data_IF_960139038317
#
_entry.id   IF_960139038317
#
_cell.length_a   1.000
_cell.length_b   1.000
_cell.length_c   1.000
_cell.angle_alpha   90.00
_cell.angle_beta   90.00
_cell.angle_gamma   90.00
#
_symmetry.space_group_name_H-M   'P 1'
#
loop_
_entity.id
_entity.type
_entity.pdbx_description
1 polymer ?
#
# COMPACT_ATOMS: atom_id res chain seq x y z
N UNK A 1 4.42 -7.77 -8.20
CA UNK A 1 5.19 -8.31 -6.74
C UNK A 1 5.29 -6.90 -6.03
N UNK A 2 5.36 -7.42 -5.11
CA UNK A 2 5.55 -6.10 -3.85
C UNK A 2 6.83 -6.41 -3.50
N UNK A 3 7.80 -4.96 -2.54
CA UNK A 3 8.71 -5.11 -2.83
C UNK A 3 9.00 -4.78 -0.54
N UNK A 4 8.71 -6.70 -0.63
CA UNK A 4 8.71 -6.51 1.01
C UNK A 4 9.87 -6.37 1.93
N UNK A 5 10.88 -5.99 1.93
CA UNK A 5 11.92 -4.97 2.03
C UNK A 5 11.71 -3.36 2.64
N UNK A 6 10.87 -2.97 1.47
CA UNK A 6 9.94 -0.95 1.60
C UNK A 6 9.10 -1.43 2.19
N UNK A 7 7.93 -2.78 2.31
CA UNK A 7 6.92 -2.59 2.86
C UNK A 7 7.24 -3.09 4.69
N UNK A 8 8.05 -3.76 4.34
CA UNK A 8 9.21 -3.90 6.36
C UNK A 8 9.20 -2.85 6.87
N UNK A 9 9.68 -1.80 6.05
CA UNK A 9 9.98 -0.45 6.51
C UNK A 9 8.98 0.55 6.63
N UNK A 10 7.80 0.42 5.89
CA UNK A 10 6.69 0.71 6.16
C UNK A 10 6.44 0.76 7.36
N UNK A 11 5.81 -0.48 7.57
CA UNK A 11 5.27 -0.89 8.96
C UNK A 11 6.22 -0.38 9.85
N UNK A 12 7.42 -0.63 9.90
CA UNK A 12 8.20 -0.41 11.30
C UNK A 12 8.49 1.18 11.11
N UNK A 13 8.32 2.59 10.35
CA UNK A 13 8.32 3.57 10.68
C UNK A 13 6.57 3.68 10.91
N UNK A 14 5.42 3.07 10.67
CA UNK A 14 3.94 3.38 11.24
C UNK A 14 4.21 3.21 12.55
N UNK A 15 4.26 1.64 12.76
CA UNK A 15 4.44 1.58 14.33
C UNK A 15 5.47 2.51 14.86
N UNK A 16 6.79 3.20 14.69
CA UNK A 16 7.89 4.39 15.59
C UNK A 16 6.47 5.43 15.41
N UNK A 17 6.27 6.05 14.74
CA UNK A 17 5.92 7.42 14.63
C UNK A 17 4.15 7.71 14.99
N UNK A 18 3.74 6.30 14.95
CA UNK A 18 2.32 6.47 14.55
C UNK A 18 1.92 5.45 15.04
N UNK A 19 0.49 4.77 14.21
CA UNK A 19 -0.07 3.07 15.21
C UNK A 19 -0.10 2.64 13.97
N UNK A 20 0.90 1.31 14.11
CA UNK A 20 0.12 0.45 13.19
C UNK A 20 -0.73 -0.92 13.63
N UNK A 21 -1.89 -1.08 12.83
CA UNK A 21 -2.80 -2.11 13.22
C UNK A 21 -2.10 -3.43 12.54
N UNK A 22 -2.32 -4.60 13.30
CA UNK A 22 -2.01 -5.80 12.46
C UNK A 22 -3.12 -6.33 13.33
N UNK A 23 -3.66 -7.39 12.34
CA UNK A 23 -4.47 -8.62 12.38
C UNK A 23 -4.05 -9.48 11.52
N UNK A 24 -4.37 -10.84 11.86
CA UNK A 24 -4.51 -11.95 11.10
C UNK A 24 -5.62 -12.87 11.38
N UNK A 25 -6.68 -13.10 10.25
CA UNK A 25 -7.23 -13.84 10.35
C UNK A 25 -7.63 -14.83 9.29
N UNK A 26 -8.47 -16.23 9.08
CA UNK A 26 -8.18 -17.27 8.34
C UNK A 26 -6.83 -17.34 7.16
N UNK A 27 -5.88 -17.14 7.87
CA UNK A 27 -4.63 -17.08 7.34
C UNK A 27 -4.37 -15.71 6.47
N UNK A 28 -4.89 -14.81 6.38
CA UNK A 28 -4.75 -13.67 5.74
C UNK A 28 -3.85 -12.73 7.02
N UNK A 29 -3.20 -12.16 6.73
CA UNK A 29 -2.31 -11.08 7.64
C UNK A 29 -2.81 -9.95 6.90
N UNK A 30 -2.80 -9.07 7.79
CA UNK A 30 -3.46 -7.89 7.20
C UNK A 30 -2.77 -6.23 8.03
N UNK A 31 -2.55 -5.44 7.35
CA UNK A 31 -1.73 -4.41 8.19
C UNK A 31 -2.47 -2.35 7.62
N UNK A 32 -2.59 -2.14 8.74
CA UNK A 32 -3.38 -0.64 8.39
C UNK A 32 -2.32 0.20 9.37
N UNK A 33 -1.75 0.81 8.24
CA UNK A 33 -1.66 2.36 8.84
C UNK A 33 -2.33 3.25 8.88
N UNK A 34 -1.80 4.93 8.99
CA UNK A 34 -2.78 6.22 8.63
C UNK A 34 -3.08 6.22 7.17
N UNK A 35 -2.21 5.77 6.22
CA UNK A 35 -2.65 6.42 5.15
C UNK A 35 -2.63 4.91 3.64
N UNK A 36 -2.32 3.68 4.47
CA UNK A 36 -2.06 3.03 3.67
C UNK A 36 -2.38 1.39 4.31
N UNK A 37 -2.59 0.22 3.53
CA UNK A 37 -3.20 -0.50 4.24
C UNK A 37 -2.75 -1.76 3.30
N UNK A 38 -2.53 -3.11 3.76
CA UNK A 38 -2.10 -4.49 2.72
C UNK A 38 -2.51 -5.45 3.29
N UNK A 39 -2.83 -6.53 2.46
CA UNK A 39 -3.18 -7.47 2.89
C UNK A 39 -2.48 -8.95 2.20
N UNK A 40 -2.21 -10.11 2.71
CA UNK A 40 -1.86 -11.32 1.96
C UNK A 40 -1.77 -12.33 2.85
N UNK A 41 -2.40 -13.10 2.05
CA UNK A 41 -1.48 -14.87 2.50
C UNK A 41 -0.94 -14.86 3.12
N UNK A 42 -0.05 -15.42 4.40
CA UNK A 42 0.92 -16.02 5.56
C UNK A 42 1.68 -17.07 4.60
N UNK A 43 0.84 -17.83 4.06
CA UNK A 43 1.52 -18.95 3.79
C UNK A 43 2.29 -18.42 2.54
N UNK A 44 1.75 -18.12 1.52
CA UNK A 44 2.63 -17.18 0.07
C UNK A 44 3.64 -16.58 1.06
N UNK A 45 3.84 -15.24 1.88
CA UNK A 45 4.50 -14.34 2.66
C UNK A 45 5.86 -15.37 2.95
N UNK A 46 5.82 -16.52 3.85
CA UNK A 46 6.77 -17.74 4.18
C UNK A 46 7.19 -18.05 2.99
N UNK A 47 6.81 -18.41 1.51
CA UNK A 47 7.31 -19.53 0.51
C UNK A 47 7.81 -18.37 -0.10
N UNK A 48 7.90 -17.05 -0.04
CA UNK A 48 9.02 -15.76 -0.53
C UNK A 48 10.13 -15.32 -0.40
N UNK A 49 10.25 -13.52 -0.31
CA UNK A 49 10.52 -12.73 0.17
C UNK A 49 10.17 -12.28 1.18
N UNK A 50 8.79 -12.32 0.90
CA UNK A 50 7.89 -11.66 2.42
C UNK A 50 8.19 -12.62 3.74
N UNK A 51 8.81 -12.96 4.01
CA UNK A 51 9.62 -13.44 5.10
C UNK A 51 10.33 -12.32 6.11
N UNK A 52 10.93 -11.38 4.97
CA UNK A 52 11.17 -10.04 5.39
C UNK A 52 10.13 -9.09 6.27
N UNK A 53 8.95 -9.43 5.78
CA UNK A 53 7.52 -8.79 6.40
C UNK A 53 7.24 -9.38 7.53
N UNK A 54 7.54 -10.87 7.46
CA UNK A 54 6.90 -11.27 8.87
C UNK A 54 8.03 -11.46 9.59
N UNK A 55 9.40 -11.36 9.83
CA UNK A 55 10.23 -11.23 10.54
C UNK A 55 10.04 -9.19 11.60
N UNK A 56 10.10 -8.62 10.72
CA UNK A 56 9.67 -7.28 11.37
C UNK A 56 8.24 -7.35 12.15
N UNK A 57 7.61 -8.15 11.60
CA UNK A 57 6.28 -8.13 12.21
C UNK A 57 6.69 -9.14 13.72
N UNK A 58 7.40 -9.96 13.45
CA UNK A 58 7.68 -10.87 14.92
C UNK A 58 9.03 -10.10 15.70
N UNK A 59 9.78 -8.97 15.53
CA UNK A 59 10.37 -8.14 16.17
C UNK A 59 9.40 -7.41 16.93
N UNK A 60 8.74 -6.75 16.06
CA UNK A 60 7.09 -5.52 16.66
C UNK A 60 6.58 -6.17 17.73
N UNK A 61 6.25 -7.45 17.80
CA UNK A 61 4.99 -7.72 18.00
C UNK A 61 5.66 -9.14 19.24
N UNK A 62 6.85 -9.61 18.76
CA UNK A 62 7.44 -11.34 19.37
C UNK A 62 6.74 -12.31 18.70
N UNK A 63 5.40 -12.24 18.09
CA UNK A 63 5.04 -13.10 17.34
C UNK A 63 3.73 -12.71 16.03
N UNK A 64 3.91 -13.44 15.12
CA UNK A 64 2.21 -13.32 14.67
C UNK A 64 1.62 -13.36 15.03
N UNK A 65 0.43 -12.37 14.73
CA UNK A 65 -1.20 -12.45 15.51
C UNK A 65 -1.73 -13.70 14.65
N UNK A 66 -2.66 -14.33 15.75
CA UNK A 66 -3.57 -15.45 14.91
C UNK A 66 -4.84 -15.25 15.39
N UNK A 67 -5.51 -15.16 14.11
CA UNK A 67 -7.23 -14.76 14.78
C UNK A 67 -7.54 -13.97 15.73
N UNK A 68 -6.40 -12.89 15.91
CA UNK A 68 -6.62 -11.43 16.36
C UNK A 68 -5.83 -10.51 16.12
N UNK A 69 -6.57 -9.11 16.45
CA UNK A 69 -5.63 -7.94 16.17
C UNK A 69 -5.26 -7.22 17.33
N UNK A 70 -3.73 -6.45 16.95
CA UNK A 70 -2.64 -5.60 17.83
C UNK A 70 -2.76 -4.40 17.28
N UNK A 71 -2.70 -3.48 18.03
CA UNK A 71 -2.28 -1.92 17.49
C UNK A 71 -0.83 -2.21 18.58
N UNK A 72 -0.03 -1.55 17.15
CA UNK A 72 1.38 -1.36 17.77
C UNK A 72 1.87 0.31 17.87
N UNK A 73 2.61 0.66 18.80
CA UNK A 73 2.62 1.98 18.83
C UNK A 73 4.30 2.18 19.58
N UNK A 74 5.08 2.64 19.08
CA UNK A 74 6.52 2.39 19.80
C UNK A 74 6.88 1.07 19.93
N UNK A 75 7.30 0.81 21.16
CA UNK A 75 7.68 -0.38 21.92
C UNK A 75 6.31 -1.23 22.53
N UNK A 76 4.80 0.22 22.51
CA UNK A 76 3.45 -0.34 23.22
C UNK A 76 2.63 -1.53 22.45
N UNK A 77 2.17 -2.59 22.34
CA UNK A 77 1.74 -3.63 22.29
C UNK A 77 -0.21 -3.47 22.49
N UNK A 78 -1.20 -3.23 22.30
CA UNK A 78 -2.89 -3.40 22.35
C UNK A 78 -3.22 -4.12 21.65
N UNK A 79 -4.54 -5.33 22.65
CA UNK A 79 -5.13 -5.59 21.90
C UNK A 79 -6.19 -4.43 21.17
N UNK A 80 -6.76 -4.83 20.04
CA UNK A 80 -7.52 -4.47 19.64
C UNK A 80 -9.34 -4.87 19.09
N UNK A 81 -10.06 -4.18 18.60
CA UNK A 81 -11.67 -5.29 18.24
C UNK A 81 -11.57 -6.12 16.96
N UNK A 82 -11.48 -7.40 16.84
CA UNK A 82 -11.20 -7.69 15.19
C UNK A 82 -12.07 -7.35 14.54
N UNK A 83 -13.37 -7.42 15.00
CA UNK A 83 -14.46 -6.86 13.99
C UNK A 83 -14.07 -5.87 13.69
N UNK A 84 -13.96 -4.92 14.18
CA UNK A 84 -13.92 -3.06 13.96
C UNK A 84 -12.58 -3.26 13.03
N UNK A 85 -11.60 -3.81 13.28
CA UNK A 85 -10.29 -3.83 12.59
C UNK A 85 -10.95 -4.02 11.08
N UNK A 86 -11.29 -5.16 11.27
CA UNK A 86 -11.72 -5.89 9.59
C UNK A 86 -12.58 -4.86 8.68
N UNK A 87 -13.47 -3.79 9.29
CA UNK A 87 -14.18 -3.45 9.07
C UNK A 87 -13.44 -1.91 8.52
N UNK A 88 -12.66 -1.55 9.16
CA UNK A 88 -11.62 -0.33 8.77
C UNK A 88 -10.47 -0.86 8.05
N UNK A 89 -10.07 -1.78 8.09
CA UNK A 89 -9.58 -2.71 6.58
C UNK A 89 -10.31 -2.60 5.46
N UNK A 90 -11.52 -3.11 5.30
CA UNK A 90 -12.41 -2.95 4.22
C UNK A 90 -12.89 -1.62 3.37
N UNK A 91 -12.88 -0.71 4.55
CA UNK A 91 -12.35 0.84 4.01
C UNK A 91 -11.61 1.33 3.35
N UNK A 92 -10.34 0.94 4.14
CA UNK A 92 -8.91 1.23 3.31
C UNK A 92 -8.72 0.54 2.50
N UNK A 93 -9.20 -0.63 1.76
CA UNK A 93 -8.97 -1.44 0.96
C UNK A 93 -10.13 -1.05 -0.35
N UNK A 94 -10.76 -0.50 -0.07
CA UNK A 94 -11.63 0.13 -1.07
C UNK A 94 -11.26 1.05 -2.04
N UNK A 95 -11.47 0.57 -3.47
CA UNK A 95 -11.57 2.38 -4.46
C UNK A 95 -12.66 2.55 -5.30
N UNK A 96 -13.17 3.28 -5.11
CA UNK A 96 -14.72 3.30 -5.35
C UNK A 96 -14.32 4.25 -6.97
N UNK A 97 -15.11 3.81 -7.83
CA UNK A 97 -14.84 3.62 -9.64
C UNK A 97 -13.68 3.32 -10.27
N UNK A 98 -13.02 2.03 -9.98
CA UNK A 98 -11.40 1.64 -10.28
C UNK A 98 -11.27 2.70 -11.93
N UNK A 99 -10.19 3.20 -12.02
CA UNK A 99 -9.42 3.39 -12.96
C UNK A 99 -7.77 2.85 -13.46
N UNK A 100 -7.55 2.61 -14.20
CA UNK A 100 -6.53 2.08 -14.23
C UNK A 100 -5.28 2.94 -14.26
N UNK A 101 -4.09 2.78 -13.99
CA UNK A 101 -3.18 3.22 -13.50
C UNK A 101 -1.63 2.70 -14.34
N UNK A 102 -0.96 3.24 -15.23
CA UNK A 102 0.60 2.77 -15.52
C UNK A 102 1.37 3.62 -15.00
N UNK A 103 2.92 3.04 -14.36
CA UNK A 103 3.58 3.75 -14.65
C UNK A 103 4.53 4.67 -15.69
N UNK A 104 4.41 6.07 -14.89
CA UNK A 104 5.20 6.37 -16.32
C UNK A 104 6.83 6.54 -15.61
N UNK A 105 7.92 7.00 -16.96
CA UNK A 105 9.33 7.45 -17.04
C UNK A 105 9.72 8.57 -16.06
N UNK A 106 8.64 9.20 -15.50
CA UNK A 106 8.58 10.73 -14.92
C UNK A 106 8.73 10.16 -13.38
N UNK A 107 9.43 11.00 -13.05
CA UNK A 107 10.33 11.26 -11.36
C UNK A 107 10.13 12.33 -10.82
N UNK A 108 8.91 12.76 -9.71
CA UNK A 108 9.47 13.61 -8.85
C UNK A 108 10.16 13.65 -7.58
N UNK A 109 11.11 14.15 -7.10
CA UNK A 109 12.13 13.41 -6.28
C UNK A 109 12.64 12.01 -6.61
N UNK A 110 12.03 11.75 -5.62
CA UNK A 110 12.42 10.15 -5.54
C UNK A 110 11.28 8.99 -6.05
N UNK A 111 10.09 9.73 -5.94
CA UNK A 111 8.98 9.32 -6.28
C UNK A 111 8.34 9.16 -7.71
N UNK A 112 8.28 7.97 -8.17
CA UNK A 112 7.64 7.73 -9.68
C UNK A 112 6.54 8.32 -10.11
N UNK A 113 6.33 8.58 -10.72
CA UNK A 113 4.80 9.39 -11.08
C UNK A 113 4.17 8.38 -11.98
N UNK A 114 2.74 8.70 -11.65
CA UNK A 114 1.78 7.66 -12.62
C UNK A 114 0.65 8.22 -13.49
N UNK A 115 0.20 7.50 -14.74
CA UNK A 115 -0.70 8.43 -15.63
C UNK A 115 -2.39 7.34 -15.45
N UNK A 116 -3.42 7.89 -15.52
CA UNK A 116 -4.16 7.34 -15.95
C UNK A 116 -4.37 7.23 -17.62
N UNK A 117 -5.93 6.52 -17.93
CA UNK A 117 -6.07 6.65 -19.49
C UNK A 117 -6.31 8.21 -19.29
N UNK A 118 -7.33 9.04 -19.03
CA UNK A 118 -8.01 10.42 -19.09
C UNK A 118 -6.37 11.33 -18.62
N UNK A 119 -5.19 10.61 -18.41
CA UNK A 119 -3.98 11.43 -18.52
C UNK A 119 -4.34 12.54 -16.82
N UNK A 120 -4.49 11.50 -16.07
CA UNK A 120 -4.35 12.41 -14.56
C UNK A 120 -2.84 12.09 -14.19
N UNK A 121 -2.06 13.06 -13.52
CA UNK A 121 -0.87 12.16 -13.03
C UNK A 121 -0.97 11.89 -11.76
N UNK A 122 -0.27 11.34 -10.85
CA UNK A 122 -0.48 10.67 -9.83
C UNK A 122 1.14 10.53 -9.16
N UNK A 123 1.08 10.63 -7.98
CA UNK A 123 2.44 10.44 -6.88
C UNK A 123 2.09 9.75 -6.33
N UNK A 124 2.78 8.70 -5.45
CA UNK A 124 2.87 7.90 -3.96
C UNK A 124 3.52 8.56 -2.78
N UNK A 125 3.34 8.96 -1.75
CA UNK A 125 4.48 9.46 -0.92
C UNK A 125 5.83 8.24 -1.02
N UNK A 126 7.09 8.90 -0.74
CA UNK A 126 8.11 7.97 -0.71
C UNK A 126 8.15 6.61 -0.47
N UNK A 127 7.39 6.45 1.10
CA UNK A 127 7.51 5.67 1.88
C UNK A 127 6.75 4.21 1.66
N UNK A 128 5.46 4.71 0.93
CA UNK A 128 4.51 3.90 0.38
C UNK A 128 4.83 3.08 -1.50
N UNK A 129 5.51 4.11 -1.97
CA UNK A 129 6.51 3.75 -3.31
C UNK A 129 7.93 2.90 -3.25
N UNK A 130 8.38 3.30 -2.00
CA UNK A 130 9.43 1.55 -1.55
C UNK A 130 8.64 0.45 -1.83
N UNK A 131 7.34 0.21 -1.52
CA UNK A 131 6.81 -1.36 -1.72
C UNK A 131 6.58 -1.68 -2.64
N UNK A 132 6.55 -0.97 -3.79
CA UNK A 132 5.80 -1.23 -5.04
C UNK A 132 6.79 -0.93 -6.37
N UNK A 133 8.08 -1.03 -5.86
CA UNK A 133 9.10 -0.42 -6.84
C UNK A 133 9.15 -1.04 -8.43
N UNK A 134 8.44 -2.37 -7.90
CA UNK A 134 8.68 -3.46 -9.51
C UNK A 134 7.36 -3.50 -9.92
N UNK A 135 6.50 -2.61 -9.54
CA UNK A 135 5.11 -2.64 -10.33
C UNK A 135 5.20 -1.30 -11.05
N UNK A 136 4.05 -1.90 -12.21
CA UNK A 136 4.13 -1.15 -13.30
C UNK A 136 2.79 -0.96 -13.59
N UNK A 137 1.62 -1.46 -12.82
CA UNK A 137 0.34 -1.60 -13.12
C UNK A 137 -1.03 -1.23 -11.87
N UNK A 138 -1.71 -0.27 -11.64
CA UNK A 138 -2.25 -0.12 -10.87
C UNK A 138 -3.60 0.59 -10.94
N UNK A 139 -4.72 0.34 -9.72
CA UNK A 139 -6.08 0.98 -10.00
C UNK A 139 -6.08 1.91 -9.43
N UNK A 140 -6.61 2.92 -9.73
CA UNK A 140 -7.02 3.86 -8.69
C UNK A 140 -8.40 4.84 -8.55
N UNK A 141 -8.73 5.36 -7.89
CA UNK A 141 -10.20 6.30 -7.48
C UNK A 141 -10.70 6.85 -8.58
N UNK A 142 -11.77 7.41 -8.93
CA UNK A 142 -12.26 8.62 -9.95
C UNK A 142 -11.75 9.80 -9.77
N UNK A 143 -11.04 10.28 -7.85
CA UNK A 143 -10.42 11.48 -8.33
C UNK A 143 -8.75 11.16 -7.79
N UNK A 144 -8.01 9.93 -8.01
CA UNK A 144 -6.51 9.85 -8.06
C UNK A 144 -6.10 9.95 -6.39
N UNK A 145 -7.37 10.00 -5.55
CA UNK A 145 -6.48 10.05 -4.14
C UNK A 145 -6.29 8.61 -3.28
N UNK A 146 -6.48 7.72 -4.05
CA UNK A 146 -5.67 6.28 -3.37
C UNK A 146 -5.63 5.72 -4.55
N UNK A 147 -4.17 5.34 -4.44
CA UNK A 147 -3.92 3.77 -5.40
C UNK A 147 -3.73 2.45 -4.75
N UNK A 148 -4.44 1.86 -5.46
CA UNK A 148 -4.39 -0.07 -5.31
C UNK A 148 -3.35 -0.67 -6.36
N UNK A 149 -2.71 -1.53 -5.56
CA UNK A 149 -1.48 -2.66 -5.96
C UNK A 149 -1.92 -3.79 -6.08
N UNK A 150 -2.87 -4.42 -6.85
CA UNK A 150 -2.67 -6.05 -6.54
C UNK A 150 -2.11 -7.20 -7.45
N UNK A 151 -1.78 -8.07 -6.84
CA UNK A 151 -1.11 -9.27 -7.38
C UNK A 151 -2.30 -10.95 -6.89
N UNK A 152 -1.88 -11.33 -7.67
CA UNK A 152 -2.93 -12.85 -7.22
C UNK A 152 -2.82 -13.20 -6.01
N UNK A 153 -2.13 -13.08 -4.72
CA UNK A 153 -1.65 -13.56 -3.14
C UNK A 153 -1.63 -11.99 -2.44
N UNK A 154 -2.19 -10.71 -2.70
CA UNK A 154 -1.41 -9.97 -2.15
C UNK A 154 -2.08 -8.59 -2.43
N UNK A 155 -2.89 -7.47 -1.41
CA UNK A 155 -3.03 -6.63 -2.14
C UNK A 155 -2.68 -5.48 -1.07
N UNK A 156 -1.44 -4.01 -1.88
CA UNK A 156 -1.72 -2.71 -1.05
C UNK A 156 -2.51 -1.64 -1.84
N UNK A 157 -3.25 -0.74 -0.64
CA UNK A 157 -3.47 0.16 -1.17
C UNK A 157 -3.00 1.68 -0.07
N UNK A 158 -2.68 2.52 -0.75
CA UNK A 158 -2.16 3.32 -0.27
C UNK A 158 -2.91 4.79 -0.44
N UNK A 159 -2.73 6.36 0.01
CA UNK A 159 -3.11 7.58 -0.41
C UNK A 159 -2.10 7.92 -0.72
N UNK A 160 -2.37 8.99 -2.52
CA UNK A 160 -1.83 9.60 -2.75
C UNK A 160 -0.97 10.59 -2.35
N UNK A 161 -0.07 11.61 -2.92
CA UNK A 161 0.74 12.46 -2.57
C UNK A 161 -0.42 13.84 -3.56
N UNK A 162 -1.09 14.72 -2.25
CA UNK A 162 -2.06 16.02 -2.21
C UNK A 162 -1.23 16.60 -4.01
N UNK A 163 -2.04 17.10 -4.81
CA UNK A 163 -1.50 17.84 -6.25
C UNK A 163 -1.02 18.77 -6.17
N UNK A 164 0.30 18.98 -6.20
CA UNK A 164 0.95 20.31 -6.76
C UNK A 164 0.66 20.66 -7.92
N UNK A 165 -0.59 21.38 -7.88
CA UNK A 165 -1.84 21.44 -9.16
C UNK A 165 -0.84 21.80 -10.52
N UNK A 166 -0.12 22.83 -9.97
CA UNK A 166 0.65 23.65 -11.28
C UNK A 166 1.46 22.60 -12.42
N UNK A 167 2.18 22.22 -11.89
CA UNK A 167 3.15 21.16 -13.09
C UNK A 167 2.75 19.81 -13.10
N UNK A 168 2.17 19.48 -12.00
CA UNK A 168 1.38 17.69 -12.73
C UNK A 168 -0.07 17.89 -13.57
N UNK A 169 -0.64 19.55 -13.58
CA UNK A 169 -1.84 19.44 -14.77
C UNK A 169 -0.94 19.55 -16.39
N UNK A 170 0.26 20.35 -16.26
CA UNK A 170 1.48 21.00 -17.47
C UNK A 170 1.58 18.99 -18.15
N UNK A 171 2.02 18.15 -16.89
CA UNK A 171 2.30 16.92 -17.22
C UNK A 171 1.33 16.25 -18.07
N UNK A 172 0.50 16.20 -17.44
CA UNK A 172 -1.22 15.65 -18.25
C UNK A 172 -1.67 16.08 -19.22
N UNK A 173 -0.96 17.09 -20.06
CA UNK A 173 -1.12 17.22 -21.72
C UNK A 173 -0.78 16.00 -22.34
N UNK A 174 0.15 15.20 -21.70
CA UNK A 174 1.30 14.41 -23.01
C UNK A 174 0.41 13.35 -22.33
N UNK A 175 0.87 12.22 -23.48
CA UNK A 175 0.48 10.36 -22.77
C UNK A 175 2.33 10.03 -22.49
N UNK A 176 2.57 9.82 -20.82
CA UNK A 176 3.78 9.07 -21.14
C UNK A 176 3.75 7.75 -21.15
N UNK A 177 2.72 6.81 -21.21
CA UNK A 177 2.36 5.73 -21.39
C UNK A 177 1.94 4.80 -22.27
N UNK A 178 2.03 3.86 -22.74
CA UNK A 178 1.22 3.40 -24.16
C UNK A 178 0.05 2.45 -23.09
N UNK A 179 -1.09 2.74 -23.93
CA UNK A 179 -2.45 1.89 -23.77
C UNK A 179 -2.54 1.02 -24.66
N UNK A 180 -2.89 -0.22 -23.75
CA UNK A 180 -3.41 -1.30 -25.30
C UNK A 180 -4.60 -0.95 -25.95
N UNK A 181 -4.62 -0.27 -27.02
CA UNK A 181 -6.07 -0.12 -27.78
C UNK A 181 -6.47 -1.42 -27.90
N UNK A 182 -7.75 -1.91 -27.42
CA UNK A 182 -8.93 -2.69 -27.59
C UNK A 182 -9.25 -2.92 -28.84
#
# INVERSE_FOLDING_TARGET
MMHYKGLAKLAAKEAKNRALLICETAGMLSLLGEKWAYSAQVESLQQSDGRELLAEIVRMVGRIPTEEAVTVRGSTEQHAMLDVTLARLGEAMQVDGPREAKATPLMYGSTMLWQTRDRQIIGLPEDAQAAVTMTREATTDALGTVMRFDTQEETLTAQTLENAAAMWQALALTSWVAWDDD
#
